data_IF_907955029809
#
_entry.id   IF_907955029809
#
_cell.length_a   1.000
_cell.length_b   1.000
_cell.length_c   1.000
_cell.angle_alpha   90.00
_cell.angle_beta   90.00
_cell.angle_gamma   90.00
#
_symmetry.space_group_name_H-M   'P 1'
#
loop_
_entity.id
_entity.type
_entity.pdbx_description
1 polymer ?
#
# COMPACT_ATOMS: atom_id res chain seq x y z
N UNK A 1 10.90 -15.78 0.33
CA UNK A 1 11.48 -15.41 1.53
C UNK A 1 10.49 -14.33 1.89
N UNK A 2 9.54 -13.64 2.49
CA UNK A 2 9.04 -12.83 2.38
C UNK A 2 9.08 -11.64 3.91
N UNK A 3 9.76 -10.91 3.41
CA UNK A 3 10.14 -9.52 4.05
C UNK A 3 9.38 -8.22 4.16
N UNK A 4 9.16 -7.44 5.57
CA UNK A 4 8.33 -6.21 4.87
C UNK A 4 9.00 -5.45 4.90
N UNK A 5 8.03 -4.79 4.02
CA UNK A 5 8.46 -3.35 3.10
C UNK A 5 7.90 -1.94 3.37
N UNK A 6 7.46 -1.81 4.70
CA UNK A 6 6.82 -0.20 5.28
C UNK A 6 5.70 -1.44 6.18
N UNK A 7 4.50 -0.79 5.74
CA UNK A 7 3.42 -2.11 6.20
C UNK A 7 2.90 -3.19 5.16
N UNK A 8 3.87 -3.40 4.27
CA UNK A 8 3.53 -4.61 3.64
C UNK A 8 4.56 -5.17 3.44
N UNK A 9 3.99 -6.87 2.73
CA UNK A 9 5.05 -7.80 3.14
C UNK A 9 5.65 -7.61 1.43
N UNK A 10 6.68 -7.68 1.61
CA UNK A 10 7.41 -7.66 0.04
C UNK A 10 8.07 -9.74 -0.37
N UNK A 11 7.63 -9.78 -1.37
CA UNK A 11 7.61 -10.87 -1.99
C UNK A 11 8.21 -10.99 -3.55
N UNK A 12 9.49 -11.30 -3.73
CA UNK A 12 9.85 -11.48 -4.71
C UNK A 12 9.60 -12.72 -5.27
N UNK A 13 9.09 -12.23 -7.06
CA UNK A 13 8.60 -13.51 -7.53
C UNK A 13 9.37 -13.07 -9.52
N UNK A 14 10.09 -14.38 -9.87
CA UNK A 14 10.34 -14.45 -11.04
C UNK A 14 9.55 -15.23 -12.17
N UNK A 15 9.62 -14.53 -13.13
CA UNK A 15 8.61 -15.48 -13.81
C UNK A 15 9.29 -16.14 -15.01
N UNK A 16 9.46 -17.12 -16.00
CA UNK A 16 9.99 -17.92 -17.31
C UNK A 16 9.47 -17.05 -18.07
N UNK A 17 10.98 -16.46 -18.87
CA UNK A 17 11.12 -15.50 -19.59
C UNK A 17 9.57 -15.40 -20.37
N UNK A 18 9.32 -16.46 -21.40
CA UNK A 18 8.17 -16.42 -22.21
C UNK A 18 6.64 -16.21 -21.50
N UNK A 19 6.74 -16.74 -20.43
CA UNK A 19 5.53 -16.72 -19.70
C UNK A 19 5.49 -15.37 -18.71
N UNK A 20 6.47 -14.49 -18.65
CA UNK A 20 6.64 -13.44 -18.10
C UNK A 20 6.61 -12.39 -19.30
N UNK A 21 6.56 -12.70 -20.21
CA UNK A 21 6.38 -11.63 -21.30
C UNK A 21 4.68 -11.60 -21.95
N UNK A 22 4.22 -13.12 -21.75
CA UNK A 22 3.15 -12.86 -22.09
C UNK A 22 1.98 -12.17 -20.71
N UNK A 23 2.73 -12.27 -19.54
CA UNK A 23 2.06 -11.81 -18.16
C UNK A 23 2.19 -9.90 -18.53
N UNK A 24 3.22 -9.54 -18.98
CA UNK A 24 3.46 -8.34 -19.49
C UNK A 24 2.88 -7.40 -20.48
N UNK A 25 2.25 -8.84 -21.48
CA UNK A 25 1.82 -7.91 -22.08
C UNK A 25 0.29 -7.70 -21.63
N UNK A 26 -0.28 -9.18 -21.08
CA UNK A 26 -1.88 -9.05 -20.71
C UNK A 26 -2.06 -8.04 -19.66
N UNK A 27 -0.78 -7.84 -19.07
CA UNK A 27 -1.32 -6.42 -17.70
C UNK A 27 -1.00 -5.16 -18.81
N UNK A 28 0.00 -4.38 -19.68
CA UNK A 28 -0.25 -3.54 -20.83
C UNK A 28 -1.65 -3.47 -21.28
N UNK A 29 -2.14 -4.70 -21.97
CA UNK A 29 -3.55 -4.65 -22.62
C UNK A 29 -4.45 -3.99 -21.43
N UNK A 30 -4.49 -4.42 -20.48
CA UNK A 30 -5.73 -3.57 -19.36
C UNK A 30 -5.03 -2.73 -18.87
N UNK A 31 -3.76 -1.96 -18.94
CA UNK A 31 -3.37 -0.72 -18.53
C UNK A 31 -3.07 -0.53 -17.26
N UNK A 32 -2.94 -1.92 -16.87
CA UNK A 32 -2.27 -2.14 -15.12
C UNK A 32 -0.98 -2.46 -14.96
N UNK A 33 -0.57 -1.77 -14.37
CA UNK A 33 1.04 -1.95 -14.12
C UNK A 33 0.99 -3.33 -13.47
N UNK A 34 2.06 -4.47 -14.27
CA UNK A 34 2.11 -5.99 -13.68
C UNK A 34 2.31 -5.81 -12.38
N UNK A 35 3.02 -5.50 -11.43
CA UNK A 35 2.84 -5.77 -10.20
C UNK A 35 1.50 -5.44 -9.38
N UNK A 36 0.45 -4.34 -9.68
CA UNK A 36 -0.69 -4.17 -9.19
C UNK A 36 -1.51 -5.13 -9.64
N UNK A 37 -1.47 -5.94 -11.08
CA UNK A 37 -2.19 -7.17 -11.55
C UNK A 37 -1.71 -8.24 -10.83
N UNK A 38 -0.54 -8.62 -10.43
CA UNK A 38 0.07 -9.96 -9.69
C UNK A 38 -0.79 -9.27 -8.47
N UNK A 39 -0.60 -7.93 -7.77
CA UNK A 39 -1.34 -8.05 -6.16
C UNK A 39 -2.83 -8.26 -6.31
N UNK A 40 -3.56 -8.05 -7.09
CA UNK A 40 -5.09 -8.39 -7.82
C UNK A 40 -5.10 -10.20 -7.74
N UNK A 41 -4.48 -10.29 -7.93
CA UNK A 41 -4.65 -12.07 -8.64
C UNK A 41 -4.15 -12.94 -7.26
N UNK A 42 -2.76 -12.06 -6.47
CA UNK A 42 -2.81 -13.03 -5.42
C UNK A 42 -4.04 -12.62 -4.33
N UNK A 43 -5.09 -11.54 -3.93
CA UNK A 43 -6.03 -11.68 -3.70
C UNK A 43 -6.81 -11.92 -3.82
N UNK A 44 -7.32 -12.48 -5.19
CA UNK A 44 -8.56 -13.03 -5.76
C UNK A 44 -8.43 -14.52 -5.35
N UNK A 45 -7.14 -14.91 -4.94
CA UNK A 45 -6.89 -16.03 -5.03
C UNK A 45 -6.67 -16.65 -4.02
N UNK A 46 -6.46 -15.73 -2.65
CA UNK A 46 -6.74 -15.68 -1.38
C UNK A 46 -7.96 -15.75 -0.97
N UNK A 47 -9.29 -15.06 -1.66
CA UNK A 47 -10.64 -14.61 -0.83
C UNK A 47 -11.26 -16.14 -1.81
N UNK A 48 -10.45 -17.10 -2.95
CA UNK A 48 -11.04 -18.29 -3.16
C UNK A 48 -10.91 -19.87 -2.46
N UNK A 49 -9.44 -19.22 -1.99
CA UNK A 49 -9.16 -20.73 -1.39
C UNK A 49 -8.85 -20.52 -0.03
N UNK A 50 -8.75 -19.48 0.54
CA UNK A 50 -8.49 -19.09 2.20
C UNK A 50 -10.17 -19.49 2.91
N UNK A 51 -10.20 -19.90 4.22
CA UNK A 51 -11.49 -19.34 4.81
C UNK A 51 -11.74 -18.30 4.82
N UNK A 52 -13.31 -17.93 4.39
CA UNK A 52 -13.70 -16.62 4.62
C UNK A 52 -13.71 -16.10 5.39
N UNK A 53 -13.79 -16.30 7.08
CA UNK A 53 -13.78 -15.43 7.63
C UNK A 53 -12.08 -15.21 7.92
N UNK A 54 -11.45 -16.10 7.57
CA UNK A 54 -9.81 -15.30 8.06
C UNK A 54 -9.32 -14.18 6.94
N UNK A 55 -10.12 -14.68 5.55
CA UNK A 55 -9.72 -13.55 4.50
C UNK A 55 -10.76 -12.56 4.98
N UNK A 56 -11.51 -12.02 5.59
CA UNK A 56 -11.96 -11.23 6.15
C UNK A 56 -11.94 -10.47 7.63
N UNK A 57 -11.38 -10.94 8.44
CA UNK A 57 -9.96 -10.64 9.37
C UNK A 57 -9.20 -10.02 8.78
N UNK A 58 -8.20 -10.78 7.66
CA UNK A 58 -7.09 -10.29 7.56
C UNK A 58 -7.16 -8.83 6.93
N UNK A 59 -8.87 -8.73 5.91
CA UNK A 59 -9.16 -7.71 5.02
C UNK A 59 -9.22 -6.39 6.12
N UNK A 60 -10.23 -6.55 7.06
CA UNK A 60 -10.38 -5.41 7.91
C UNK A 60 -9.08 -5.11 9.10
N UNK A 61 -8.42 -6.10 9.33
CA UNK A 61 -6.94 -5.46 9.91
C UNK A 61 -6.10 -4.98 8.76
N UNK A 62 -6.00 -4.81 7.72
CA UNK A 62 -5.41 -4.07 6.77
C UNK A 62 -5.77 -2.90 6.66
N UNK A 63 -7.09 -2.83 6.31
CA UNK A 63 -7.83 -1.17 6.49
C UNK A 63 -7.57 -0.44 7.74
N UNK A 64 -7.49 -1.01 8.96
CA UNK A 64 -7.30 -0.83 10.21
C UNK A 64 -5.86 -0.20 10.01
N UNK A 65 -5.10 -0.82 9.89
CA UNK A 65 -3.64 -0.68 9.93
C UNK A 65 -3.14 0.79 8.77
N UNK A 66 -3.62 0.78 7.98
CA UNK A 66 -4.16 1.78 7.07
C UNK A 66 -4.47 3.00 7.38
N UNK A 67 -5.63 2.73 8.18
CA UNK A 67 -6.25 4.20 8.75
C UNK A 67 -5.23 4.39 9.69
N UNK A 68 -4.78 3.63 10.48
CA UNK A 68 -3.62 4.18 11.78
C UNK A 68 -2.47 4.73 10.86
N UNK A 69 -1.72 4.66 9.73
CA UNK A 69 -1.01 5.03 9.02
C UNK A 69 -1.36 6.36 9.07
N UNK A 70 -2.49 6.63 8.29
CA UNK A 70 -3.33 7.83 7.73
C UNK A 70 -3.60 9.02 9.22
N UNK A 71 -3.91 8.28 10.52
CA UNK A 71 -3.65 8.91 11.50
C UNK A 71 -2.71 9.97 12.08
N UNK A 72 -2.09 8.56 11.89
CA UNK A 72 -0.75 8.96 12.47
C UNK A 72 0.20 10.28 11.72
N UNK A 73 -0.17 9.62 10.19
CA UNK A 73 0.57 11.66 9.45
C UNK A 73 -0.19 12.62 9.62
N UNK A 74 -1.48 12.15 9.71
CA UNK A 74 -2.24 13.76 9.81
C UNK A 74 -1.93 14.74 10.94
N UNK A 75 -1.60 13.98 12.39
CA UNK A 75 -1.08 14.27 13.41
C UNK A 75 0.27 14.38 13.75
N UNK A 76 0.75 14.55 12.74
CA UNK A 76 2.02 14.85 12.83
C UNK A 76 1.97 16.33 11.90
N UNK A 77 1.58 15.94 11.06
CA UNK A 77 0.91 17.37 10.63
C UNK A 77 0.68 18.50 10.94
N UNK A 78 -0.16 18.30 11.92
CA UNK A 78 -1.11 19.13 12.84
C UNK A 78 -0.13 19.70 13.56
N UNK A 79 0.60 19.06 14.30
CA UNK A 79 1.78 18.93 15.22
C UNK A 79 2.48 20.03 14.38
N UNK A 80 3.40 19.63 13.32
CA UNK A 80 4.07 20.74 13.10
C UNK A 80 3.93 21.70 12.61
N UNK A 81 2.55 22.30 12.10
CA UNK A 81 1.57 23.49 12.13
C UNK A 81 1.36 23.84 13.16
N UNK A 82 1.38 23.56 14.41
CA UNK A 82 0.88 24.41 15.46
C UNK A 82 2.21 24.94 15.93
N UNK A 83 3.47 23.99 15.48
CA UNK A 83 4.63 24.14 16.35
C UNK A 83 5.12 25.25 15.30
N UNK A 84 4.99 25.57 13.85
CA UNK A 84 5.37 26.81 13.36
C UNK A 84 4.24 27.69 13.55
N UNK A 85 3.58 28.10 13.77
CA UNK A 85 2.74 29.24 14.08
C UNK A 85 3.17 30.07 15.33
N UNK A 86 3.47 28.64 16.09
CA UNK A 86 3.89 29.82 17.83
C UNK A 86 5.71 29.92 17.77
N UNK A 87 5.96 28.98 16.64
CA UNK A 87 7.60 29.62 16.92
C UNK A 87 7.82 31.01 16.39
N UNK A 88 6.72 31.32 15.63
CA UNK A 88 7.51 32.63 14.91
C UNK A 88 6.13 33.23 13.87
N UNK A 89 5.65 33.93 14.06
CA UNK A 89 4.64 34.89 13.67
C UNK A 89 5.42 35.11 11.85
N UNK A 90 6.06 35.64 12.17
CA UNK A 90 6.46 35.96 10.98
C UNK A 90 6.85 35.34 9.59
N UNK A 91 6.61 33.90 9.95
CA UNK A 91 7.63 33.16 8.84
C UNK A 91 6.14 31.91 8.60
N UNK A 92 5.15 33.31 8.96
CA UNK A 92 3.95 32.06 7.93
C UNK A 92 3.36 31.83 6.90
N UNK A 93 4.56 32.24 6.17
CA UNK A 93 3.93 31.99 4.92
C UNK A 93 4.71 30.99 4.27
N UNK A 94 6.32 31.06 5.10
CA UNK A 94 6.51 29.86 4.47
C UNK A 94 6.72 28.59 5.05
N UNK A 95 5.30 28.36 6.06
CA UNK A 95 5.24 27.15 6.54
C UNK A 95 4.49 26.40 5.58
N UNK A 96 4.23 26.54 4.72
CA UNK A 96 3.58 25.62 3.60
C UNK A 96 4.05 25.38 2.98
#
# INVERSE_FOLDING_TARGET
MATKHGNRVYIQVLLEPFRGELFMQEANAQGIKPSALIRQLVYDYLAQHTEEKAYCEALVNDKQKWQDAVDARLEGRARNRRSKVTQSDQDIDSSN
#
